data_IF_920539036195
#
_entry.id   IF_920539036195
#
_cell.length_a   1.000
_cell.length_b   1.000
_cell.length_c   1.000
_cell.angle_alpha   90.00
_cell.angle_beta   90.00
_cell.angle_gamma   90.00
#
_symmetry.space_group_name_H-M   'P 1'
#
loop_
_entity.id
_entity.type
_entity.pdbx_description
1 polymer ?
2 non-polymer ?
3 non-polymer ?
4 non-polymer ?
5 non-polymer ?
6 non-polymer ?
7 water ?
#
# COMPACT_ATOMS: atom_id res chain seq x y z
N UNK A 24 -29.10 -7.75 -4.64
CA UNK A 24 -29.78 -6.47 -4.75
C UNK A 24 -28.99 -5.45 -5.54
N UNK A 25 -27.94 -5.93 -6.20
CA UNK A 25 -27.10 -5.11 -7.05
C UNK A 25 -27.70 -5.03 -8.45
N UNK A 26 -27.54 -3.88 -9.10
CA UNK A 26 -27.92 -3.83 -10.50
C UNK A 26 -26.97 -4.66 -11.36
N UNK A 27 -27.34 -4.83 -12.62
CA UNK A 27 -26.50 -5.55 -13.56
C UNK A 27 -25.17 -4.84 -13.76
N UNK A 28 -25.20 -3.52 -13.89
CA UNK A 28 -23.98 -2.76 -14.08
C UNK A 28 -23.09 -2.87 -12.85
N UNK A 29 -23.69 -2.92 -11.66
CA UNK A 29 -22.89 -3.01 -10.43
C UNK A 29 -22.22 -4.36 -10.31
N UNK A 30 -22.93 -5.45 -10.63
CA UNK A 30 -22.31 -6.76 -10.57
C UNK A 30 -21.23 -6.91 -11.63
N UNK A 31 -21.43 -6.29 -12.80
CA UNK A 31 -20.38 -6.33 -13.81
C UNK A 31 -19.16 -5.55 -13.35
N UNK A 32 -19.39 -4.40 -12.70
CA UNK A 32 -18.30 -3.58 -12.19
C UNK A 32 -17.45 -4.35 -11.17
N UNK A 33 -18.10 -5.04 -10.24
CA UNK A 33 -17.35 -5.82 -9.26
C UNK A 33 -16.60 -6.96 -9.93
N UNK A 34 -17.24 -7.61 -10.92
CA UNK A 34 -16.61 -8.71 -11.64
C UNK A 34 -15.34 -8.24 -12.35
N UNK A 35 -15.40 -7.07 -13.00
CA UNK A 35 -14.20 -6.58 -13.67
C UNK A 35 -13.10 -6.23 -12.68
N UNK A 36 -13.44 -5.67 -11.52
CA UNK A 36 -12.41 -5.36 -10.52
C UNK A 36 -11.80 -6.62 -9.95
N UNK A 37 -12.62 -7.63 -9.62
CA UNK A 37 -12.11 -8.88 -9.08
C UNK A 37 -11.26 -9.60 -10.11
N UNK A 38 -11.64 -9.51 -11.38
CA UNK A 38 -10.83 -10.08 -12.46
C UNK A 38 -9.46 -9.42 -12.52
N UNK A 39 -9.43 -8.09 -12.49
CA UNK A 39 -8.16 -7.38 -12.53
C UNK A 39 -7.29 -7.72 -11.32
N UNK A 40 -7.91 -7.84 -10.14
CA UNK A 40 -7.16 -8.21 -8.94
C UNK A 40 -6.57 -9.60 -9.09
N UNK A 41 -7.38 -10.56 -9.54
CA UNK A 41 -6.93 -11.94 -9.72
C UNK A 41 -5.75 -12.03 -10.68
N UNK A 42 -5.76 -11.22 -11.74
CA UNK A 42 -4.69 -11.34 -12.75
C UNK A 42 -3.40 -10.64 -12.34
N UNK A 43 -3.45 -9.71 -11.38
CA UNK A 43 -2.29 -8.84 -11.13
C UNK A 43 -1.78 -8.82 -9.70
N UNK A 44 -2.43 -9.51 -8.76
CA UNK A 44 -1.99 -9.58 -7.37
C UNK A 44 -1.33 -10.96 -7.18
N UNK A 45 0.00 -10.97 -7.13
CA UNK A 45 0.81 -12.16 -6.84
C UNK A 45 0.77 -12.41 -5.34
N UNK A 46 -0.29 -13.09 -4.90
CA UNK A 46 -0.57 -13.15 -3.46
C UNK A 46 0.44 -13.98 -2.72
N UNK A 47 1.11 -14.93 -3.40
CA UNK A 47 2.19 -15.70 -2.79
C UNK A 47 3.56 -15.08 -3.04
N UNK A 48 3.65 -13.94 -3.75
CA UNK A 48 4.92 -13.25 -4.01
C UNK A 48 5.92 -14.18 -4.70
N UNK A 49 5.40 -15.17 -5.45
CA UNK A 49 6.25 -16.15 -6.12
C UNK A 49 7.19 -15.49 -7.13
N UNK A 50 6.80 -14.37 -7.72
CA UNK A 50 7.62 -13.75 -8.75
C UNK A 50 8.40 -12.54 -8.25
N UNK A 51 8.50 -12.34 -6.95
CA UNK A 51 9.37 -11.33 -6.36
C UNK A 51 10.72 -11.98 -6.13
N UNK A 52 11.73 -11.55 -6.89
CA UNK A 52 13.03 -12.20 -6.84
C UNK A 52 14.12 -11.16 -7.15
N UNK A 53 15.38 -11.58 -6.96
CA UNK A 53 16.55 -10.75 -7.26
C UNK A 53 16.57 -9.47 -6.44
N UNK A 54 15.95 -9.48 -5.26
CA UNK A 54 15.91 -8.30 -4.41
C UNK A 54 17.17 -8.23 -3.56
N UNK A 55 17.54 -7.00 -3.20
CA UNK A 55 18.67 -6.77 -2.31
C UNK A 55 18.29 -7.09 -0.86
N UNK A 56 19.30 -7.45 -0.07
CA UNK A 56 19.18 -7.77 1.36
C UNK A 56 20.23 -7.02 2.15
N UNK A 57 19.99 -6.76 3.43
CA UNK A 57 21.01 -6.10 4.26
C UNK A 57 22.29 -6.91 4.33
N UNK A 58 23.43 -6.21 4.30
CA UNK A 58 24.72 -6.88 4.22
C UNK A 58 25.01 -7.75 5.43
N UNK A 59 25.98 -8.66 5.23
CA UNK A 59 26.33 -9.66 6.24
C UNK A 59 27.49 -9.19 7.13
N UNK A 77 21.29 20.91 8.49
CA UNK A 77 21.68 19.59 8.03
C UNK A 77 21.63 18.58 9.18
N UNK A 78 22.23 18.93 10.31
CA UNK A 78 22.13 18.09 11.49
C UNK A 78 20.70 17.99 11.98
N UNK A 79 19.89 19.02 11.70
CA UNK A 79 18.46 18.94 12.01
C UNK A 79 17.74 18.04 11.03
N UNK A 80 18.29 17.91 9.81
CA UNK A 80 17.74 16.98 8.84
C UNK A 80 17.94 15.53 9.28
N UNK A 81 19.16 15.20 9.71
CA UNK A 81 19.44 13.85 10.17
C UNK A 81 18.56 13.46 11.36
N UNK A 82 18.38 14.38 12.31
CA UNK A 82 17.51 14.08 13.45
C UNK A 82 16.12 13.70 12.98
N UNK A 83 15.60 14.41 11.97
CA UNK A 83 14.27 14.09 11.46
C UNK A 83 14.26 12.76 10.72
N UNK A 84 15.26 12.53 9.86
CA UNK A 84 15.34 11.27 9.13
C UNK A 84 15.49 10.10 10.10
N UNK A 85 16.28 10.28 11.17
CA UNK A 85 16.39 9.24 12.19
C UNK A 85 15.03 8.95 12.81
N UNK A 86 14.24 9.99 13.07
CA UNK A 86 12.89 9.80 13.59
C UNK A 86 12.00 9.09 12.59
N UNK A 87 12.10 9.47 11.30
CA UNK A 87 11.31 8.81 10.26
C UNK A 87 11.60 7.31 10.21
N UNK A 88 12.88 6.93 10.20
CA UNK A 88 13.23 5.54 9.90
C UNK A 88 12.94 4.59 11.05
N UNK A 89 12.97 5.06 12.30
CA UNK A 89 12.71 4.14 13.41
C UNK A 89 11.22 4.03 13.75
N UNK A 90 10.34 4.74 13.06
CA UNK A 90 8.91 4.56 13.30
C UNK A 90 8.37 3.26 12.73
N UNK A 91 9.17 2.51 11.96
CA UNK A 91 8.77 1.18 11.46
C UNK A 91 9.98 0.27 11.58
N UNK A 92 9.94 -0.64 12.56
CA UNK A 92 11.03 -1.57 12.82
C UNK A 92 10.52 -2.99 12.63
N UNK A 93 11.10 -3.70 11.65
CA UNK A 93 10.70 -5.08 11.40
C UNK A 93 11.92 -5.97 11.30
N UNK A 94 11.76 -7.20 11.74
CA UNK A 94 12.67 -8.26 11.35
C UNK A 94 12.16 -8.93 10.09
N UNK A 95 13.05 -9.64 9.42
CA UNK A 95 12.78 -10.22 8.12
C UNK A 95 13.05 -11.71 8.23
N UNK A 96 12.16 -12.52 7.68
CA UNK A 96 12.36 -13.96 7.61
C UNK A 96 12.19 -14.43 6.17
N UNK A 97 13.11 -15.30 5.73
CA UNK A 97 13.10 -15.90 4.39
C UNK A 97 13.10 -17.42 4.51
N UNK A 98 12.02 -18.06 4.07
CA UNK A 98 11.90 -19.51 4.14
C UNK A 98 12.27 -20.11 2.79
N UNK A 99 13.33 -20.92 2.77
CA UNK A 99 13.77 -21.52 1.53
C UNK A 99 12.82 -22.61 1.07
N UNK A 100 12.76 -22.78 -0.26
CA UNK A 100 12.01 -23.89 -0.85
C UNK A 100 12.47 -25.26 -0.33
N UNK A 101 13.68 -25.33 0.25
CA UNK A 101 14.22 -26.58 0.81
C UNK A 101 13.88 -26.77 2.28
N UNK A 102 13.26 -25.80 2.92
CA UNK A 102 13.01 -25.88 4.35
C UNK A 102 13.98 -25.12 5.22
N UNK A 103 15.03 -24.56 4.64
CA UNK A 103 15.92 -23.70 5.41
C UNK A 103 15.25 -22.35 5.70
N UNK A 104 15.70 -21.70 6.77
CA UNK A 104 15.20 -20.38 7.16
C UNK A 104 16.38 -19.45 7.42
N UNK A 105 16.37 -18.30 6.77
CA UNK A 105 17.20 -17.16 7.15
C UNK A 105 16.35 -16.16 7.92
N UNK A 106 16.92 -15.61 8.99
CA UNK A 106 16.25 -14.59 9.80
C UNK A 106 17.18 -13.41 9.99
N UNK A 107 16.66 -12.20 9.79
CA UNK A 107 17.44 -10.97 9.97
C UNK A 107 16.78 -10.13 11.06
N UNK A 108 17.56 -9.79 12.08
CA UNK A 108 17.21 -8.84 13.14
C UNK A 108 17.94 -7.54 12.92
N UNK A 109 17.24 -6.40 12.83
CA UNK A 109 17.89 -5.13 12.44
C UNK A 109 18.75 -4.57 13.57
N UNK A 110 19.67 -3.66 13.25
CA UNK A 110 20.50 -3.04 14.30
C UNK A 110 19.73 -1.98 15.09
N UNK A 111 20.23 -1.68 16.28
CA UNK A 111 19.73 -0.53 17.01
C UNK A 111 20.29 0.75 16.42
N UNK A 112 19.60 1.86 16.65
CA UNK A 112 20.12 3.15 16.20
C UNK A 112 21.28 3.54 17.10
N UNK A 113 22.48 3.57 16.52
CA UNK A 113 23.69 4.02 17.21
C UNK A 113 24.23 5.31 16.58
N UNK A 114 23.33 6.13 16.04
CA UNK A 114 23.69 7.41 15.46
C UNK A 114 24.52 7.33 14.19
N UNK A 115 24.42 6.24 13.44
CA UNK A 115 25.18 6.09 12.22
C UNK A 115 24.38 5.57 11.05
N UNK A 116 25.06 5.18 9.97
CA UNK A 116 24.43 4.76 8.73
C UNK A 116 23.64 3.46 8.86
N UNK A 117 23.76 2.75 9.99
CA UNK A 117 23.09 1.46 10.14
C UNK A 117 21.57 1.58 10.09
N UNK A 118 21.02 2.79 10.22
CA UNK A 118 19.57 2.95 10.14
C UNK A 118 19.05 2.74 8.72
N UNK A 119 19.94 2.77 7.72
CA UNK A 119 19.55 2.61 6.32
C UNK A 119 19.65 1.18 5.81
N UNK A 120 19.89 0.19 6.69
CA UNK A 120 20.30 -1.12 6.21
C UNK A 120 19.20 -1.84 5.43
N UNK A 121 17.94 -1.59 5.76
CA UNK A 121 16.84 -2.24 5.08
C UNK A 121 16.27 -1.43 3.92
N UNK A 122 16.77 -0.22 3.67
CA UNK A 122 16.19 0.61 2.62
C UNK A 122 16.30 -0.01 1.23
N UNK A 123 17.43 -0.57 0.78
CA UNK A 123 17.44 -1.16 -0.56
C UNK A 123 16.44 -2.31 -0.70
N UNK A 124 16.29 -3.16 0.33
CA UNK A 124 15.31 -4.24 0.26
C UNK A 124 13.89 -3.70 0.17
N UNK A 125 13.56 -2.69 0.96
CA UNK A 125 12.20 -2.15 0.96
C UNK A 125 11.90 -1.44 -0.35
N UNK A 126 12.89 -0.78 -0.95
CA UNK A 126 12.71 -0.20 -2.29
C UNK A 126 12.38 -1.27 -3.33
N UNK A 127 13.05 -2.43 -3.25
CA UNK A 127 12.77 -3.49 -4.21
C UNK A 127 11.38 -4.08 -4.00
N UNK A 128 10.97 -4.28 -2.74
CA UNK A 128 9.62 -4.79 -2.48
C UNK A 128 8.55 -3.79 -2.92
N UNK A 129 8.72 -2.51 -2.60
CA UNK A 129 7.74 -1.51 -3.02
C UNK A 129 7.65 -1.43 -4.53
N UNK A 130 8.81 -1.47 -5.20
CA UNK A 130 8.84 -1.45 -6.65
C UNK A 130 8.09 -2.65 -7.22
N UNK A 131 8.33 -3.84 -6.67
CA UNK A 131 7.59 -5.02 -7.09
C UNK A 131 6.09 -4.82 -6.93
N UNK A 132 5.66 -4.30 -5.77
CA UNK A 132 4.23 -4.04 -5.55
C UNK A 132 3.69 -3.03 -6.54
N UNK A 133 4.45 -1.96 -6.81
CA UNK A 133 4.00 -0.89 -7.72
C UNK A 133 3.72 -1.43 -9.12
N UNK A 134 4.56 -2.37 -9.59
CA UNK A 134 4.33 -2.96 -10.90
C UNK A 134 3.00 -3.71 -10.94
N UNK A 135 2.70 -4.48 -9.89
CA UNK A 135 1.40 -5.13 -9.83
C UNK A 135 0.24 -4.16 -9.84
N UNK A 136 0.40 -3.03 -9.13
CA UNK A 136 -0.63 -1.99 -9.06
C UNK A 136 -0.85 -1.34 -10.42
N UNK A 137 0.23 -1.04 -11.14
CA UNK A 137 0.12 -0.47 -12.48
C UNK A 137 -0.59 -1.45 -13.41
N UNK A 138 -0.24 -2.74 -13.33
CA UNK A 138 -0.92 -3.75 -14.15
C UNK A 138 -2.41 -3.83 -13.80
N UNK A 139 -2.74 -3.71 -12.50
CA UNK A 139 -4.13 -3.72 -12.06
C UNK A 139 -4.93 -2.60 -12.75
N UNK A 140 -4.43 -1.37 -12.68
CA UNK A 140 -5.10 -0.23 -13.30
C UNK A 140 -5.30 -0.45 -14.80
N UNK A 141 -4.25 -0.90 -15.51
CA UNK A 141 -4.32 -1.02 -16.96
C UNK A 141 -5.33 -2.07 -17.43
N UNK A 142 -5.63 -3.08 -16.60
CA UNK A 142 -6.64 -4.08 -16.97
C UNK A 142 -8.07 -3.53 -16.87
N UNK A 143 -8.30 -2.48 -16.10
CA UNK A 143 -9.65 -1.98 -15.84
C UNK A 143 -10.09 -1.08 -16.99
N UNK A 144 -11.29 -1.38 -17.54
CA UNK A 144 -11.80 -0.63 -18.70
C UNK A 144 -11.98 0.86 -18.38
N UNK A 145 -12.57 1.18 -17.23
CA UNK A 145 -12.76 2.59 -16.89
C UNK A 145 -11.44 3.34 -16.82
N UNK A 146 -10.35 2.67 -16.45
CA UNK A 146 -9.05 3.32 -16.40
C UNK A 146 -8.42 3.41 -17.80
N UNK A 147 -8.48 2.32 -18.57
CA UNK A 147 -7.96 2.34 -19.93
C UNK A 147 -8.57 3.46 -20.75
N UNK A 148 -9.84 3.79 -20.50
CA UNK A 148 -10.55 4.82 -21.27
C UNK A 148 -10.19 6.23 -20.89
N UNK A 149 -9.38 6.44 -19.86
CA UNK A 149 -9.00 7.82 -19.59
C UNK A 149 -7.83 8.21 -20.48
N UNK A 150 -7.65 9.50 -20.74
CA UNK A 150 -6.45 9.96 -21.44
C UNK A 150 -5.19 9.57 -20.68
N UNK A 151 -4.12 9.30 -21.43
CA UNK A 151 -2.91 8.72 -20.84
C UNK A 151 -2.30 9.63 -19.78
N UNK A 152 -2.44 10.95 -19.93
CA UNK A 152 -1.87 11.85 -18.94
C UNK A 152 -2.61 11.75 -17.61
N UNK A 153 -3.92 11.47 -17.65
CA UNK A 153 -4.67 11.28 -16.41
C UNK A 153 -4.39 9.92 -15.79
N UNK A 154 -4.23 8.89 -16.63
CA UNK A 154 -3.77 7.60 -16.14
C UNK A 154 -2.52 7.75 -15.30
N UNK A 155 -1.54 8.50 -15.81
CA UNK A 155 -0.28 8.70 -15.12
C UNK A 155 -0.49 9.47 -13.82
N UNK A 156 -1.31 10.53 -13.86
CA UNK A 156 -1.49 11.35 -12.65
C UNK A 156 -2.21 10.57 -11.56
N UNK A 157 -3.17 9.71 -11.94
CA UNK A 157 -3.87 8.88 -10.97
C UNK A 157 -2.96 7.82 -10.35
N UNK A 158 -2.10 7.19 -11.16
CA UNK A 158 -1.16 6.20 -10.64
C UNK A 158 -0.12 6.84 -9.72
N UNK A 159 0.44 7.99 -10.11
CA UNK A 159 1.32 8.71 -9.20
C UNK A 159 0.60 9.06 -7.89
N UNK A 160 -0.69 9.38 -7.97
CA UNK A 160 -1.42 9.75 -6.76
C UNK A 160 -1.79 8.61 -5.85
N UNK A 161 -2.02 7.41 -6.41
CA UNK A 161 -2.63 6.33 -5.64
C UNK A 161 -1.75 5.09 -5.45
N UNK A 162 -0.59 5.01 -6.10
CA UNK A 162 0.21 3.77 -6.06
C UNK A 162 0.53 3.32 -4.64
N UNK A 163 0.99 4.24 -3.80
CA UNK A 163 1.27 3.90 -2.41
C UNK A 163 0.04 3.40 -1.67
N UNK A 164 -1.11 4.09 -1.84
CA UNK A 164 -2.32 3.69 -1.14
C UNK A 164 -2.80 2.30 -1.57
N UNK A 165 -2.73 1.99 -2.87
CA UNK A 165 -3.13 0.65 -3.30
C UNK A 165 -2.14 -0.40 -2.82
N UNK A 166 -0.87 -0.04 -2.69
CA UNK A 166 0.09 -0.98 -2.12
C UNK A 166 -0.26 -1.30 -0.67
N UNK A 167 -0.63 -0.28 0.12
CA UNK A 167 -0.99 -0.52 1.52
C UNK A 167 -2.23 -1.39 1.64
N UNK A 168 -3.22 -1.15 0.76
CA UNK A 168 -4.44 -1.95 0.76
C UNK A 168 -4.15 -3.41 0.46
N UNK A 169 -3.28 -3.67 -0.54
CA UNK A 169 -2.92 -5.06 -0.82
C UNK A 169 -2.12 -5.67 0.33
N UNK A 170 -1.20 -4.90 0.92
CA UNK A 170 -0.43 -5.43 2.06
C UNK A 170 -1.31 -5.75 3.25
N UNK A 171 -2.42 -5.01 3.45
CA UNK A 171 -3.28 -5.33 4.58
C UNK A 171 -3.91 -6.71 4.45
N UNK A 172 -4.13 -7.18 3.22
CA UNK A 172 -4.74 -8.51 3.09
C UNK A 172 -3.78 -9.63 3.44
N UNK A 173 -2.47 -9.39 3.53
CA UNK A 173 -1.53 -10.40 4.02
C UNK A 173 -1.03 -10.09 5.43
N UNK A 174 -1.59 -9.07 6.08
CA UNK A 174 -1.22 -8.72 7.46
C UNK A 174 -1.90 -9.67 8.43
N UNK A 175 -1.11 -10.22 9.37
CA UNK A 175 -1.63 -11.06 10.45
C UNK A 175 -1.62 -10.20 11.71
N UNK A 176 -2.80 -9.75 12.14
CA UNK A 176 -2.86 -8.84 13.27
C UNK A 176 -2.58 -9.54 14.59
N UNK A 177 -2.77 -10.86 14.66
CA UNK A 177 -2.44 -11.58 15.88
C UNK A 177 -0.94 -11.61 16.13
N UNK A 178 -0.13 -11.80 15.08
CA UNK A 178 1.31 -11.92 15.26
C UNK A 178 2.08 -10.67 14.85
N UNK A 179 1.41 -9.62 14.39
CA UNK A 179 2.11 -8.42 13.93
C UNK A 179 3.03 -8.64 12.75
N UNK A 180 2.60 -9.46 11.78
CA UNK A 180 3.47 -9.89 10.68
C UNK A 180 2.77 -9.77 9.33
N UNK A 181 3.46 -9.19 8.34
CA UNK A 181 3.01 -9.27 6.95
C UNK A 181 3.58 -10.53 6.33
N UNK A 182 2.69 -11.44 5.91
CA UNK A 182 3.06 -12.77 5.44
C UNK A 182 3.06 -12.75 3.91
N UNK A 183 4.24 -12.64 3.32
CA UNK A 183 4.38 -12.40 1.90
C UNK A 183 4.97 -13.65 1.24
N UNK A 184 4.21 -14.74 1.29
CA UNK A 184 4.72 -16.00 0.78
C UNK A 184 5.89 -16.52 1.60
N UNK A 185 7.05 -16.65 0.96
CA UNK A 185 8.24 -17.14 1.65
C UNK A 185 8.93 -16.06 2.49
N UNK A 186 8.55 -14.79 2.33
CA UNK A 186 9.08 -13.70 3.15
C UNK A 186 8.05 -13.29 4.19
N UNK A 187 8.53 -12.92 5.38
CA UNK A 187 7.70 -12.40 6.45
C UNK A 187 8.35 -11.16 7.03
N UNK A 188 7.54 -10.17 7.39
CA UNK A 188 8.05 -8.96 8.03
C UNK A 188 7.31 -8.82 9.35
N UNK A 189 8.05 -8.92 10.45
CA UNK A 189 7.47 -9.01 11.79
C UNK A 189 7.87 -7.79 12.61
N UNK A 190 6.87 -7.11 13.18
CA UNK A 190 7.12 -5.92 13.96
C UNK A 190 7.92 -6.29 15.21
N UNK A 191 8.93 -5.49 15.51
CA UNK A 191 9.82 -5.76 16.64
C UNK A 191 9.22 -5.22 17.93
N UNK A 192 9.29 -6.02 18.99
CA UNK A 192 8.86 -5.57 20.31
C UNK A 192 9.73 -4.41 20.78
N UNK A 197 3.41 -2.37 22.53
CA UNK A 197 2.26 -3.12 22.03
C UNK A 197 1.16 -2.15 21.60
N UNK A 198 0.43 -1.61 22.57
CA UNK A 198 -0.36 -0.40 22.32
C UNK A 198 0.55 0.78 21.99
N UNK A 199 1.85 0.63 22.21
CA UNK A 199 2.84 1.65 21.88
C UNK A 199 3.04 1.76 20.37
N UNK A 200 3.14 0.60 19.70
CA UNK A 200 3.34 0.60 18.24
C UNK A 200 2.14 1.17 17.51
N UNK A 201 0.94 1.02 18.07
CA UNK A 201 -0.27 1.56 17.46
C UNK A 201 -0.27 3.08 17.41
N UNK A 202 0.72 3.75 18.01
CA UNK A 202 0.79 5.20 17.90
C UNK A 202 1.21 5.62 16.50
N UNK A 203 1.95 4.76 15.81
CA UNK A 203 2.39 5.05 14.46
C UNK A 203 1.19 4.94 13.51
N UNK A 204 0.83 6.01 12.77
CA UNK A 204 -0.44 5.99 12.02
C UNK A 204 -0.54 4.84 11.02
N UNK A 205 0.53 4.54 10.29
CA UNK A 205 0.56 3.40 9.37
C UNK A 205 0.17 2.11 10.07
N UNK A 206 0.73 1.88 11.26
CA UNK A 206 0.44 0.64 11.97
C UNK A 206 -0.98 0.63 12.53
N UNK A 207 -1.42 1.74 13.13
CA UNK A 207 -2.82 1.82 13.56
C UNK A 207 -3.76 1.57 12.39
N UNK A 208 -3.43 2.12 11.22
CA UNK A 208 -4.25 1.87 10.03
C UNK A 208 -4.37 0.37 9.74
N UNK A 209 -3.24 -0.35 9.70
CA UNK A 209 -3.31 -1.77 9.36
C UNK A 209 -4.12 -2.56 10.37
N UNK A 210 -3.93 -2.31 11.67
CA UNK A 210 -4.70 -3.04 12.67
C UNK A 210 -6.19 -2.73 12.55
N UNK A 211 -6.54 -1.44 12.43
CA UNK A 211 -7.96 -1.08 12.37
C UNK A 211 -8.62 -1.63 11.12
N UNK A 212 -7.97 -1.51 9.95
CA UNK A 212 -8.57 -2.06 8.73
C UNK A 212 -8.76 -3.57 8.82
N UNK A 213 -7.75 -4.29 9.34
CA UNK A 213 -7.86 -5.74 9.46
C UNK A 213 -9.04 -6.15 10.33
N UNK A 214 -9.28 -5.44 11.42
CA UNK A 214 -10.35 -5.83 12.32
C UNK A 214 -11.74 -5.63 11.71
N UNK A 215 -11.87 -4.88 10.62
CA UNK A 215 -13.17 -4.82 9.96
C UNK A 215 -13.52 -6.10 9.24
N UNK A 216 -12.56 -7.02 9.07
CA UNK A 216 -12.81 -8.31 8.42
C UNK A 216 -13.51 -8.16 7.07
N UNK A 217 -12.86 -7.43 6.16
CA UNK A 217 -13.48 -7.15 4.87
C UNK A 217 -13.36 -8.37 3.95
N UNK A 218 -14.31 -8.46 3.01
CA UNK A 218 -14.27 -9.40 1.90
C UNK A 218 -13.30 -8.92 0.81
N UNK A 219 -12.88 -9.87 -0.03
CA UNK A 219 -12.06 -9.52 -1.20
C UNK A 219 -12.72 -8.43 -2.04
N UNK A 220 -14.05 -8.51 -2.24
CA UNK A 220 -14.73 -7.53 -3.08
C UNK A 220 -14.67 -6.13 -2.47
N UNK A 221 -14.72 -6.04 -1.14
CA UNK A 221 -14.67 -4.74 -0.49
C UNK A 221 -13.26 -4.14 -0.59
N UNK A 222 -12.23 -4.97 -0.46
CA UNK A 222 -10.87 -4.49 -0.69
C UNK A 222 -10.70 -3.93 -2.11
N UNK A 223 -11.18 -4.65 -3.14
CA UNK A 223 -10.90 -4.20 -4.50
C UNK A 223 -11.72 -2.94 -4.81
N UNK A 224 -12.91 -2.80 -4.21
CA UNK A 224 -13.66 -1.56 -4.37
C UNK A 224 -12.96 -0.41 -3.65
N UNK A 225 -12.32 -0.67 -2.50
CA UNK A 225 -11.49 0.36 -1.87
C UNK A 225 -10.36 0.78 -2.80
N UNK A 226 -9.70 -0.19 -3.45
CA UNK A 226 -8.64 0.14 -4.40
C UNK A 226 -9.16 1.04 -5.52
N UNK A 227 -10.36 0.73 -6.04
CA UNK A 227 -10.92 1.54 -7.13
C UNK A 227 -11.21 2.96 -6.67
N UNK A 228 -11.83 3.10 -5.49
CA UNK A 228 -12.18 4.43 -4.99
C UNK A 228 -10.95 5.28 -4.81
N UNK A 229 -9.87 4.68 -4.30
CA UNK A 229 -8.61 5.39 -4.13
C UNK A 229 -7.98 5.71 -5.48
N UNK A 230 -7.99 4.76 -6.41
CA UNK A 230 -7.37 4.98 -7.71
C UNK A 230 -8.05 6.12 -8.45
N UNK A 231 -9.38 6.13 -8.48
CA UNK A 231 -10.16 7.13 -9.21
C UNK A 231 -10.49 8.33 -8.31
N UNK A 232 -9.44 8.99 -7.80
CA UNK A 232 -9.62 10.16 -6.95
C UNK A 232 -9.48 11.41 -7.79
N UNK A 233 -10.55 12.18 -7.99
CA UNK A 233 -10.51 13.30 -8.96
C UNK A 233 -9.56 14.42 -8.58
N UNK A 234 -9.12 14.50 -7.33
CA UNK A 234 -8.34 15.63 -6.84
C UNK A 234 -6.85 15.32 -6.70
N UNK A 235 -6.35 14.33 -7.42
CA UNK A 235 -4.91 14.13 -7.42
C UNK A 235 -4.26 15.27 -8.22
N UNK A 236 -3.03 15.65 -7.87
CA UNK A 236 -2.33 16.68 -8.64
C UNK A 236 -2.25 16.30 -10.11
N UNK A 237 -2.66 17.24 -10.96
CA UNK A 237 -2.45 17.12 -12.39
C UNK A 237 -3.60 16.54 -13.17
N UNK A 238 -4.64 16.02 -12.51
CA UNK A 238 -5.75 15.42 -13.23
C UNK A 238 -6.47 16.47 -14.08
N UNK A 239 -6.81 16.12 -15.31
CA UNK A 239 -7.58 17.00 -16.18
C UNK A 239 -9.06 16.66 -16.22
N UNK A 240 -9.41 15.39 -16.44
CA UNK A 240 -10.81 14.96 -16.52
C UNK A 240 -11.42 14.80 -15.13
N UNK A 241 -11.36 15.89 -14.35
CA UNK A 241 -11.88 15.88 -12.99
C UNK A 241 -13.33 15.36 -12.93
N UNK A 242 -14.18 15.78 -13.87
CA UNK A 242 -15.59 15.43 -13.76
C UNK A 242 -15.81 13.95 -14.07
N UNK A 243 -15.15 13.44 -15.12
CA UNK A 243 -15.23 12.02 -15.44
C UNK A 243 -14.74 11.19 -14.26
N UNK A 244 -13.54 11.49 -13.76
CA UNK A 244 -12.98 10.71 -12.65
C UNK A 244 -13.91 10.77 -11.44
N UNK A 245 -14.46 11.96 -11.17
CA UNK A 245 -15.34 12.10 -10.02
C UNK A 245 -16.60 11.27 -10.15
N UNK A 246 -17.15 11.17 -11.36
CA UNK A 246 -18.36 10.37 -11.55
C UNK A 246 -18.06 8.89 -11.43
N UNK A 247 -16.91 8.45 -11.97
CA UNK A 247 -16.51 7.06 -11.80
C UNK A 247 -16.34 6.72 -10.33
N UNK A 248 -15.68 7.60 -9.57
CA UNK A 248 -15.46 7.33 -8.14
C UNK A 248 -16.78 7.19 -7.42
N UNK A 249 -17.75 8.04 -7.75
CA UNK A 249 -19.04 7.99 -7.09
C UNK A 249 -19.74 6.66 -7.39
N UNK A 250 -19.57 6.13 -8.60
CA UNK A 250 -20.20 4.85 -8.94
C UNK A 250 -19.56 3.69 -8.16
N UNK A 251 -18.23 3.68 -8.06
CA UNK A 251 -17.56 2.65 -7.24
C UNK A 251 -18.00 2.74 -5.78
N UNK A 252 -18.19 3.96 -5.26
CA UNK A 252 -18.61 4.09 -3.87
C UNK A 252 -20.07 3.62 -3.69
N UNK A 253 -20.93 3.94 -4.66
CA UNK A 253 -22.32 3.46 -4.60
C UNK A 253 -22.36 1.95 -4.69
N UNK A 254 -21.55 1.37 -5.58
CA UNK A 254 -21.50 -0.09 -5.67
C UNK A 254 -21.07 -0.71 -4.33
N UNK A 255 -20.06 -0.10 -3.67
CA UNK A 255 -19.62 -0.64 -2.38
C UNK A 255 -20.71 -0.52 -1.33
N UNK A 256 -21.34 0.65 -1.22
CA UNK A 256 -22.43 0.82 -0.27
C UNK A 256 -23.54 -0.21 -0.49
N UNK A 257 -23.91 -0.42 -1.77
CA UNK A 257 -24.95 -1.41 -2.10
C UNK A 257 -24.48 -2.84 -1.80
N UNK A 258 -23.24 -3.16 -2.12
CA UNK A 258 -22.72 -4.50 -1.80
C UNK A 258 -22.87 -4.78 -0.31
N UNK A 259 -22.50 -3.82 0.53
CA UNK A 259 -22.57 -4.02 1.98
C UNK A 259 -24.02 -4.20 2.42
N UNK A 260 -24.93 -3.40 1.85
CA UNK A 260 -26.35 -3.51 2.23
C UNK A 260 -26.93 -4.86 1.80
N UNK A 261 -26.49 -5.39 0.66
CA UNK A 261 -27.03 -6.66 0.21
C UNK A 261 -26.44 -7.85 0.94
N UNK A 262 -25.20 -7.78 1.42
CA UNK A 262 -24.51 -8.99 1.88
C UNK A 262 -24.07 -8.96 3.34
N UNK A 263 -24.44 -7.94 4.12
CA UNK A 263 -24.01 -7.85 5.52
C UNK A 263 -25.10 -7.22 6.39
N UNK A 264 -26.07 -8.01 6.84
CA UNK A 264 -27.18 -7.48 7.65
C UNK A 264 -26.90 -7.40 9.14
N UNK A 265 -25.73 -7.85 9.61
CA UNK A 265 -25.48 -8.06 11.02
C UNK A 265 -25.23 -6.75 11.76
N UNK A 266 -25.68 -6.64 13.01
CA UNK A 266 -25.42 -5.41 13.78
C UNK A 266 -23.95 -5.05 13.88
N UNK A 267 -23.02 -6.01 13.77
CA UNK A 267 -21.61 -5.65 13.81
C UNK A 267 -21.20 -4.79 12.63
N UNK A 268 -21.95 -4.87 11.52
CA UNK A 268 -21.57 -4.19 10.29
C UNK A 268 -22.38 -2.92 10.06
N UNK A 269 -23.13 -2.46 11.07
CA UNK A 269 -23.77 -1.16 10.93
C UNK A 269 -22.70 -0.10 10.72
N UNK A 270 -22.97 0.80 9.79
CA UNK A 270 -22.08 1.90 9.45
C UNK A 270 -20.77 1.41 8.80
N UNK A 271 -20.71 0.15 8.35
CA UNK A 271 -19.47 -0.35 7.74
C UNK A 271 -19.04 0.51 6.55
N UNK A 272 -19.99 0.90 5.69
CA UNK A 272 -19.62 1.73 4.54
C UNK A 272 -18.95 3.02 4.99
N UNK A 273 -19.48 3.66 6.05
CA UNK A 273 -18.90 4.92 6.50
C UNK A 273 -17.54 4.70 7.16
N UNK A 274 -17.37 3.58 7.87
CA UNK A 274 -16.05 3.26 8.43
C UNK A 274 -14.99 3.11 7.34
N UNK A 275 -15.31 2.35 6.28
CA UNK A 275 -14.38 2.19 5.15
C UNK A 275 -14.02 3.55 4.57
N UNK A 276 -15.03 4.40 4.33
CA UNK A 276 -14.75 5.71 3.74
C UNK A 276 -13.84 6.53 4.64
N UNK A 277 -14.04 6.46 5.96
CA UNK A 277 -13.16 7.14 6.90
C UNK A 277 -11.73 6.57 6.84
N UNK A 278 -11.60 5.24 6.70
CA UNK A 278 -10.27 4.63 6.56
C UNK A 278 -9.58 5.12 5.30
N UNK A 279 -10.33 5.28 4.20
CA UNK A 279 -9.74 5.79 2.95
C UNK A 279 -9.25 7.22 3.13
N UNK A 280 -9.98 8.04 3.89
CA UNK A 280 -9.50 9.38 4.19
C UNK A 280 -8.22 9.33 5.02
N UNK A 281 -8.18 8.47 6.02
CA UNK A 281 -6.95 8.32 6.81
C UNK A 281 -5.79 7.85 5.94
N UNK A 282 -6.07 6.96 4.98
CA UNK A 282 -5.02 6.44 4.12
C UNK A 282 -4.41 7.54 3.25
N UNK A 283 -5.24 8.50 2.83
CA UNK A 283 -4.74 9.64 2.08
C UNK A 283 -3.80 10.49 2.92
N UNK A 284 -4.13 10.71 4.18
CA UNK A 284 -3.24 11.44 5.08
C UNK A 284 -1.92 10.68 5.30
N UNK A 285 -2.00 9.37 5.54
CA UNK A 285 -0.79 8.56 5.64
C UNK A 285 0.03 8.63 4.37
N UNK A 286 -0.63 8.59 3.21
CA UNK A 286 0.07 8.73 1.92
C UNK A 286 0.89 10.02 1.89
N UNK A 287 0.28 11.15 2.25
CA UNK A 287 0.99 12.42 2.23
C UNK A 287 2.14 12.43 3.24
N UNK A 288 1.89 11.93 4.46
CA UNK A 288 2.95 11.86 5.48
C UNK A 288 4.12 11.02 5.00
N UNK A 289 3.83 9.84 4.44
CA UNK A 289 4.91 8.95 4.04
C UNK A 289 5.67 9.47 2.83
N UNK A 290 4.97 10.16 1.90
CA UNK A 290 5.66 10.74 0.76
C UNK A 290 6.68 11.77 1.22
N UNK A 291 6.36 12.55 2.25
CA UNK A 291 7.32 13.55 2.75
C UNK A 291 8.49 12.88 3.46
N UNK A 292 8.25 11.77 4.19
CA UNK A 292 9.37 11.04 4.77
C UNK A 292 10.30 10.49 3.71
N UNK A 293 9.73 9.93 2.64
CA UNK A 293 10.54 9.40 1.54
C UNK A 293 11.46 10.48 0.99
N UNK A 294 10.89 11.64 0.70
CA UNK A 294 11.68 12.71 0.08
C UNK A 294 12.76 13.22 1.02
N UNK A 295 12.49 13.27 2.32
CA UNK A 295 13.53 13.65 3.29
C UNK A 295 14.65 12.62 3.30
N UNK A 296 14.32 11.33 3.43
CA UNK A 296 15.35 10.29 3.40
C UNK A 296 16.13 10.35 2.09
N UNK A 297 15.42 10.42 0.97
CA UNK A 297 16.07 10.48 -0.34
C UNK A 297 17.02 11.67 -0.43
N UNK A 298 16.66 12.79 0.19
CA UNK A 298 17.48 13.99 0.08
C UNK A 298 18.89 13.79 0.65
N UNK A 299 19.01 13.05 1.75
CA UNK A 299 20.31 12.85 2.39
C UNK A 299 20.89 11.48 2.16
N UNK A 300 20.10 10.53 1.63
CA UNK A 300 20.58 9.17 1.42
C UNK A 300 19.79 8.57 0.27
N UNK A 301 20.25 8.75 -0.97
CA UNK A 301 19.48 8.30 -2.13
C UNK A 301 19.29 6.79 -2.14
N UNK A 302 18.08 6.35 -2.45
CA UNK A 302 17.80 4.91 -2.51
C UNK A 302 16.65 4.56 -3.45
N UNK A 303 15.83 5.54 -3.85
CA UNK A 303 14.66 5.27 -4.68
C UNK A 303 15.05 4.60 -6.02
N UNK A 304 14.33 3.55 -6.39
CA UNK A 304 14.52 2.91 -7.71
C UNK A 304 14.02 3.83 -8.82
N UNK A 305 14.40 3.54 -10.08
CA UNK A 305 13.84 4.32 -11.20
C UNK A 305 12.32 4.41 -11.19
N UNK A 306 11.61 3.30 -10.92
CA UNK A 306 10.15 3.36 -10.91
C UNK A 306 9.65 4.23 -9.76
N UNK A 307 10.31 4.15 -8.60
CA UNK A 307 9.95 5.02 -7.48
C UNK A 307 10.16 6.49 -7.83
N UNK A 308 11.29 6.81 -8.49
CA UNK A 308 11.55 8.19 -8.90
C UNK A 308 10.43 8.72 -9.80
N UNK A 309 10.01 7.91 -10.80
CA UNK A 309 8.92 8.30 -11.69
C UNK A 309 7.64 8.60 -10.92
N UNK A 310 7.21 7.66 -10.07
CA UNK A 310 5.95 7.82 -9.38
C UNK A 310 5.98 8.96 -8.38
N UNK A 311 7.15 9.32 -7.85
CA UNK A 311 7.24 10.31 -6.78
C UNK A 311 7.83 11.65 -7.24
N UNK A 312 8.06 11.83 -8.54
CA UNK A 312 8.43 13.13 -9.06
C UNK A 312 9.92 13.40 -9.24
N UNK A 313 10.80 12.50 -8.82
CA UNK A 313 12.24 12.72 -8.93
C UNK A 313 12.67 12.58 -10.38
N UNK A 314 13.41 13.57 -10.90
CA UNK A 314 13.70 13.62 -12.33
C UNK A 314 15.05 13.05 -12.72
N UNK A 315 15.98 12.91 -11.79
CA UNK A 315 17.34 12.49 -12.11
C UNK A 315 18.34 13.61 -12.21
N UNK A 316 17.92 14.86 -12.03
CA UNK A 316 18.83 16.01 -12.06
C UNK A 316 18.89 16.70 -10.69
X LIG B 1 7.91 5.05 0.81
X LIG B 1 7.59 4.58 -0.46
X LIG B 1 8.29 3.50 -1.02
X LIG B 1 7.97 3.08 -2.27
X LIG B 1 9.31 2.86 -0.29
X LIG B 1 9.65 3.28 0.99
X LIG B 1 10.76 2.59 1.77
X LIG B 1 11.12 3.37 3.03
X LIG B 1 9.87 3.83 3.77
X LIG B 1 9.24 4.94 2.93
X LIG B 1 8.92 4.44 1.57
X LIG B 1 8.02 5.57 3.61
X LIG B 1 8.37 6.10 5.00
X LIG B 1 8.93 4.95 5.83
X LIG B 1 10.17 4.39 5.15
X LIG B 1 10.80 3.49 6.21
X LIG B 1 10.44 4.17 7.55
X LIG B 1 9.49 5.32 7.20
X LIG B 1 8.45 5.47 8.17
X LIG B 1 7.86 3.87 6.00
X LIG C 1 -7.58 -12.26 2.46
X LIG C 1 -8.93 -11.68 2.88
X LIG C 1 -8.94 -11.34 4.29
X LIG C 1 -9.13 -10.37 2.13
X LIG C 1 -10.11 -12.62 2.58
X LIG C 1 -10.25 -13.91 3.40
X LIG C 1 -9.01 -14.50 3.72
X LIG C 1 -11.05 -13.71 4.68
X LIG D 1 7.37 -2.36 3.75
X LIG D 1 6.99 -3.78 3.58
X LIG D 1 6.12 -3.96 4.62
X LIG D 1 7.15 -4.19 6.16
X LIG D 1 5.38 -2.64 4.64
X LIG D 1 4.67 -2.46 6.30
X LIG D 1 6.34 -1.68 4.61
X LIG D 1 6.01 -0.41 3.90
X LIG D 1 5.38 1.03 4.73
X LIG D 1 5.14 -0.81 2.80
X LIG D 1 3.39 -0.88 2.64
X LIG D 1 5.85 -1.81 2.19
X LIG D 1 5.21 -2.54 0.75
X LIG D 1 7.24 -1.58 2.54
X LIG D 1 8.49 -1.97 1.03
X LIG D 1 7.15 -0.26 3.11
X LIG D 1 8.54 0.08 4.14
X LIG D 1 6.97 1.02 1.88
X LIG E 1 5.27 -2.51 5.26
X LIG E 1 6.34 -1.61 4.83
X LIG E 1 7.21 -2.44 3.87
X LIG E 1 6.48 -3.64 3.70
X LIG E 1 5.87 -3.82 5.02
X LIG E 1 7.21 -4.17 6.21
X LIG E 1 7.71 -4.93 3.25
X LIG E 1 7.22 -1.57 2.53
X LIG E 1 5.77 -1.75 2.08
X LIG E 1 5.00 -0.85 2.83
X LIG E 1 5.94 -0.36 3.95
X LIG E 1 7.15 -0.24 3.09
X LIG E 1 6.98 1.03 1.87
X LIG E 1 8.55 0.08 4.13
X LIG E 1 5.30 1.24 4.77
X LIG E 1 3.25 -0.87 2.67
X LIG E 1 5.12 -2.61 0.73
X LIG E 1 8.47 -1.96 1.09
X LIG F 1 4.45 6.65 -14.48
X LIG F 1 3.75 5.47 -15.14
X LIG F 1 4.74 4.33 -15.34
X LIG F 1 2.76 5.04 -14.24
#
# INVERSE_FOLDING_TARGET
MKKGHHHHHHGSERTGTQPLGVQGLTEEQRMMIRELMDAQMKTFDTTFSHFKNFRLPGVLSSGCELPESLQAPSREEAAKWSQVRKDLCSLKVSLQLRGEDGSVWNYKPPADSGGKEIFSLLPHMADMSTYMFKGIISFAKVISYFRDLPIEDQISLLKGAAFELCQLRFNTVFNAETGTWECGRLSYCLEDTAGGFQQLLLEPMLKFHYMLKKLQLHEEEYVLMQAISLFSPDRPGVLQHRVVDQLQEQFAITLKSYIECNRPQPAHRFLFLKIMAMLTELRSINAQHTQRLLRIQDIHPFATPLMQELFGITGS
EST C1 C2 C3 O3 C4 C5 C6 C7 C8 C9 C10 C11 C12 C13 C14 C15 C16 C17 O17 C18
MPD C1 C2 O2 CM C3 C4 O4 C5
S6E C01 C02 C03 CL1 C05 CL2 C07 C08 CL3 C10 CL4 C12 CL5 C14 CL6 C16 CL7 CL8
S6H C01 C02 C03 C04 C05 CL1 CL2 C08 C09 C10 C11 C12 CL3 CL4 CL5 CL6 CL7 CL8
IPA C1 C2 C3 O2
#
